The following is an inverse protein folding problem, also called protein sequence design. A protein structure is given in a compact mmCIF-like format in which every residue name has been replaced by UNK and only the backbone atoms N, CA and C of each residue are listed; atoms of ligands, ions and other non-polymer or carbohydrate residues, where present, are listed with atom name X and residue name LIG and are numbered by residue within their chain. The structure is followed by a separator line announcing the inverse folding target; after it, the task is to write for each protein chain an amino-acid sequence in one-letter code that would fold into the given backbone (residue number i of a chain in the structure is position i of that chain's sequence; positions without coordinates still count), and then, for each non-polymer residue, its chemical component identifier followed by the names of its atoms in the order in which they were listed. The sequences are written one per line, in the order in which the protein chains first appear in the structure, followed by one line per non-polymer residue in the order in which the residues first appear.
data_IF_231456572258
#
_entry.id   IF_231456572258
#
_cell.length_a   1.000
_cell.length_b   1.000
_cell.length_c   1.000
_cell.angle_alpha   90.00
_cell.angle_beta   90.00
_cell.angle_gamma   90.00
#
_symmetry.space_group_name_H-M   'P 1'
#
loop_
_entity.id
_entity.type
_entity.pdbx_description
1 polymer ?
#
# COMPACT_ATOMS: atom_id res chain seq x y z
N UNK A 1 -4.04 34.55 72.73
CA UNK A 1 -3.47 33.68 71.84
C UNK A 1 -3.35 33.53 70.42
N UNK A 2 -2.15 33.96 69.90
CA UNK A 2 -1.77 33.48 68.78
C UNK A 2 -0.55 32.64 68.52
N UNK A 3 -0.99 31.31 68.19
CA UNK A 3 -0.09 30.41 67.38
C UNK A 3 0.72 30.23 66.65
N UNK A 4 1.98 30.67 66.37
CA UNK A 4 2.20 30.67 65.49
C UNK A 4 2.46 29.63 65.03
N UNK A 5 2.22 29.24 63.61
CA UNK A 5 2.47 28.44 62.84
C UNK A 5 4.22 28.38 62.19
N UNK A 6 4.82 27.51 62.38
CA UNK A 6 6.17 27.38 62.27
C UNK A 6 6.00 26.56 60.25
N UNK A 7 6.18 26.82 59.01
CA UNK A 7 6.03 26.68 57.88
C UNK A 7 7.79 25.96 58.27
N UNK A 8 8.20 24.65 58.18
CA UNK A 8 8.76 24.17 57.91
C UNK A 8 9.14 23.82 55.86
N UNK A 9 9.86 24.80 55.32
CA UNK A 9 9.86 24.73 54.49
C UNK A 9 10.75 23.44 53.72
N UNK A 10 9.69 22.65 53.10
CA UNK A 10 10.02 21.19 52.38
C UNK A 10 11.33 21.66 51.41
N UNK A 11 12.59 21.25 51.31
CA UNK A 11 13.76 21.58 50.54
C UNK A 11 13.73 20.99 49.68
N UNK A 12 13.20 21.60 48.51
CA UNK A 12 13.16 20.96 46.82
C UNK A 12 14.00 20.55 46.55
N UNK A 13 14.56 19.33 46.76
CA UNK A 13 16.00 19.05 46.34
C UNK A 13 15.94 19.40 44.75
N UNK A 14 17.00 20.16 44.58
CA UNK A 14 17.02 20.48 43.02
C UNK A 14 18.13 19.75 42.61
N UNK A 15 17.88 18.37 42.51
CA UNK A 15 18.84 17.36 41.65
C UNK A 15 18.65 17.64 40.60
N UNK A 16 19.88 18.39 39.89
CA UNK A 16 20.40 19.28 39.08
C UNK A 16 20.76 17.45 37.98
N UNK A 17 20.66 17.80 37.04
CA UNK A 17 21.38 16.43 35.76
C UNK A 17 22.71 16.59 36.18
N UNK A 18 23.46 15.57 36.13
CA UNK A 18 25.05 15.79 35.97
C UNK A 18 25.39 15.68 34.52
N UNK A 19 26.45 16.86 34.50
CA UNK A 19 27.11 16.91 32.57
C UNK A 19 27.16 15.28 32.03
N UNK A 20 28.16 14.46 33.22
CA UNK A 20 28.38 13.19 32.81
C UNK A 20 26.81 11.68 32.18
N UNK A 21 25.68 12.31 32.93
CA UNK A 21 24.19 11.49 32.93
C UNK A 21 23.78 12.43 30.97
N UNK A 22 24.03 13.11 31.07
CA UNK A 22 23.83 13.71 29.77
C UNK A 22 24.43 13.46 28.43
N UNK A 23 26.06 13.49 28.68
CA UNK A 23 26.85 12.96 28.34
C UNK A 23 26.74 11.63 27.17
N UNK A 24 26.36 10.83 28.33
CA UNK A 24 25.84 9.32 28.19
C UNK A 24 24.86 8.98 27.58
N UNK A 25 24.05 9.72 27.90
CA UNK A 25 22.62 9.20 27.01
C UNK A 25 22.70 9.79 25.36
N UNK A 26 23.47 11.10 25.37
CA UNK A 26 23.74 11.02 24.15
C UNK A 26 24.21 10.16 22.99
N UNK A 27 25.61 9.53 23.91
CA UNK A 27 26.06 8.25 23.40
C UNK A 27 25.14 7.15 23.05
N UNK A 28 24.12 6.81 24.20
CA UNK A 28 23.34 5.37 23.99
C UNK A 28 22.43 5.89 22.95
N UNK A 29 21.87 7.10 23.09
CA UNK A 29 20.83 7.60 22.13
C UNK A 29 21.59 7.53 20.35
N UNK A 30 22.44 7.93 20.53
CA UNK A 30 23.57 7.60 19.62
C UNK A 30 23.80 6.20 18.88
N UNK A 31 24.56 5.28 19.77
CA UNK A 31 24.74 3.85 19.20
C UNK A 31 23.03 3.17 19.05
N UNK A 32 21.69 3.39 19.80
CA UNK A 32 20.88 2.64 19.23
C UNK A 32 19.96 3.53 18.12
N UNK A 33 20.34 4.63 17.24
CA UNK A 33 19.93 4.97 16.95
C UNK A 33 20.52 4.41 14.99
N UNK A 34 22.03 4.52 15.70
CA UNK A 34 22.80 4.01 14.47
C UNK A 34 22.31 2.44 13.61
N UNK A 35 22.05 1.44 14.94
CA UNK A 35 21.36 0.20 15.06
C UNK A 35 20.02 0.33 14.03
N UNK A 36 19.18 0.68 14.38
CA UNK A 36 17.40 0.79 13.96
C UNK A 36 17.69 1.63 11.91
N UNK A 37 19.41 1.81 11.71
CA UNK A 37 18.62 2.29 10.79
C UNK A 37 19.22 1.09 9.99
N UNK A 38 20.27 0.63 10.37
CA UNK A 38 20.50 -0.93 9.64
C UNK A 38 20.02 -2.03 9.10
N UNK A 39 18.72 -2.07 10.40
CA UNK A 39 18.05 -2.78 10.37
C UNK A 39 16.54 -2.57 9.12
N UNK A 40 16.50 -1.85 9.26
CA UNK A 40 14.82 -1.06 8.47
C UNK A 40 15.55 -0.99 7.07
N UNK A 41 14.83 -1.85 6.13
CA UNK A 41 14.82 -1.65 4.39
C UNK A 41 13.95 -0.80 4.01
N UNK A 42 14.26 0.76 4.40
CA UNK A 42 12.92 1.81 2.98
C UNK A 42 12.52 1.45 1.90
N UNK A 43 13.37 0.80 1.16
CA UNK A 43 13.08 0.55 -0.30
C UNK A 43 12.02 -1.09 -0.18
N UNK A 44 11.88 -1.68 0.26
CA UNK A 44 11.47 -3.05 0.47
C UNK A 44 9.84 -2.08 0.88
N UNK A 45 9.50 -1.62 2.43
CA UNK A 45 8.90 -0.92 3.03
C UNK A 45 7.89 0.05 1.74
N UNK A 46 8.44 0.72 0.89
CA UNK A 46 7.97 1.63 -0.27
C UNK A 46 7.95 0.52 -1.03
N UNK A 47 8.20 -0.11 -1.68
CA UNK A 47 7.59 -1.55 -2.71
C UNK A 47 6.17 -1.68 -1.97
N UNK A 48 5.91 -2.45 -0.91
CA UNK A 48 5.35 -3.23 -0.62
C UNK A 48 3.75 -1.98 -0.02
N UNK A 49 4.45 -0.83 0.00
CA UNK A 49 2.92 0.20 -0.40
C UNK A 49 2.19 0.54 -1.53
N UNK A 50 3.46 0.81 -2.41
CA UNK A 50 3.09 1.08 -3.82
C UNK A 50 2.36 -0.39 -4.45
N UNK A 51 2.90 -1.78 -3.81
CA UNK A 51 2.10 -3.00 -4.56
C UNK A 51 0.47 -3.19 -3.73
N UNK A 52 0.73 -2.48 -2.43
CA UNK A 52 -0.84 -2.36 -2.29
C UNK A 52 -1.42 -1.38 -2.34
N UNK A 53 -0.79 -0.23 -2.81
CA UNK A 53 -2.31 0.39 -3.63
C UNK A 53 -2.31 0.10 -5.51
N UNK A 54 -1.27 -0.76 -5.98
CA UNK A 54 -1.39 -1.59 -7.02
C UNK A 54 -2.28 -2.21 -6.93
N UNK A 55 -2.91 -3.32 -6.13
CA UNK A 55 -3.68 -4.18 -5.41
C UNK A 55 -4.87 -3.56 -5.62
N UNK A 56 -5.24 -2.13 -4.78
CA UNK A 56 -6.20 -1.57 -4.76
C UNK A 56 -6.72 -1.24 -5.65
N UNK A 57 -6.00 -0.74 -6.94
CA UNK A 57 -6.65 -0.21 -7.91
C UNK A 57 -6.88 -1.12 -9.33
N UNK A 58 -6.07 -2.06 -8.95
CA UNK A 58 -6.84 -3.11 -9.44
C UNK A 58 -7.95 -3.56 -9.41
N UNK A 59 -8.37 -3.88 -8.05
CA UNK A 59 -10.03 -4.91 -7.29
C UNK A 59 -10.81 -3.41 -8.18
N UNK A 60 -10.53 -2.42 -7.85
CA UNK A 60 -11.10 -1.02 -8.00
C UNK A 60 -11.86 -1.55 -9.76
N UNK A 61 -10.74 -1.68 -10.52
CA UNK A 61 -10.94 -1.73 -11.71
C UNK A 61 -11.53 -3.14 -12.38
N UNK A 62 -11.27 -4.17 -11.81
CA UNK A 62 -11.90 -5.63 -11.35
C UNK A 62 -13.11 -5.61 -11.31
N UNK A 63 -13.52 -4.52 -10.05
CA UNK A 63 -15.04 -4.87 -9.64
C UNK A 63 -15.89 -3.93 -10.74
N UNK A 64 -15.28 -3.07 -11.39
CA UNK A 64 -15.78 -2.40 -12.79
C UNK A 64 -16.11 -3.11 -14.17
N UNK A 65 -15.08 -3.89 -14.49
CA UNK A 65 -15.55 -4.63 -15.35
C UNK A 65 -16.29 -5.52 -15.42
N UNK A 66 -16.08 -6.56 -13.99
CA UNK A 66 -17.07 -7.30 -13.71
C UNK A 66 -18.37 -6.72 -13.48
N UNK A 67 -18.92 -6.02 -12.70
CA UNK A 67 -20.34 -5.34 -13.37
C UNK A 67 -20.51 -5.15 -14.52
N UNK A 68 -19.43 -4.49 -15.48
CA UNK A 68 -19.75 -4.22 -16.97
C UNK A 68 -20.13 -5.57 -17.51
N UNK A 69 -19.40 -6.58 -17.69
CA UNK A 69 -19.61 -7.92 -18.03
C UNK A 69 -20.76 -7.90 -17.34
N UNK A 70 -21.32 -8.51 -16.15
CA UNK A 70 -22.84 -8.66 -15.98
C UNK A 70 -23.75 -7.94 -16.76
N UNK A 71 -23.87 -7.32 -16.86
CA UNK A 71 -24.75 -6.34 -17.01
C UNK A 71 -24.96 -6.24 -18.66
N UNK A 72 -23.78 -5.73 -19.55
CA UNK A 72 -24.16 -5.77 -20.53
C UNK A 72 -24.39 -7.30 -21.50
N UNK A 73 -25.03 -6.88 -22.87
CA UNK A 73 -25.58 -7.98 -24.04
C UNK A 73 -24.04 -8.09 -24.64
N UNK A 74 -22.86 -7.48 -25.14
CA UNK A 74 -21.61 -7.63 -25.50
C UNK A 74 -20.26 -7.28 -24.95
N UNK A 75 -20.24 -8.00 -24.15
CA UNK A 75 -18.88 -7.15 -23.17
C UNK A 75 -17.80 -7.11 -23.71
N UNK A 76 -17.50 -8.34 -24.55
CA UNK A 76 -15.92 -8.50 -25.28
C UNK A 76 -16.19 -6.87 -26.05
N UNK A 77 -17.00 -5.93 -26.80
CA UNK A 77 -16.70 -4.98 -27.39
C UNK A 77 -16.75 -3.69 -25.88
N UNK A 78 -17.97 -3.99 -25.04
CA UNK A 78 -18.42 -2.79 -24.12
C UNK A 78 -17.42 -2.32 -22.93
N UNK A 79 -16.81 -3.62 -22.73
CA UNK A 79 -16.49 -3.93 -20.86
C UNK A 79 -14.74 -3.89 -21.11
N UNK A 80 -13.86 -3.57 -22.32
CA UNK A 80 -12.74 -4.02 -22.39
C UNK A 80 -11.95 -2.87 -22.52
N UNK A 81 -12.01 -1.89 -22.65
CA UNK A 81 -11.39 -0.25 -22.31
C UNK A 81 -11.91 0.71 -20.96
N UNK A 82 -11.50 1.27 -20.56
CA UNK A 82 -11.64 2.04 -19.41
C UNK A 82 -12.75 3.23 -19.67
N UNK A 83 -12.74 3.49 -20.96
CA UNK A 83 -13.68 4.10 -21.35
C UNK A 83 -15.33 3.34 -21.00
N UNK A 84 -15.70 2.13 -21.45
CA UNK A 84 -16.20 1.10 -21.81
C UNK A 84 -16.92 0.92 -20.13
N UNK A 85 -15.81 0.70 -19.41
CA UNK A 85 -16.38 0.62 -17.82
C UNK A 85 -16.71 1.89 -17.33
N UNK A 86 -16.35 2.73 -17.22
CA UNK A 86 -16.99 4.04 -17.28
C UNK A 86 -15.90 4.09 -15.52
N UNK A 87 -14.52 4.24 -15.76
CA UNK A 87 -13.40 4.37 -14.94
C UNK A 87 -12.26 5.29 -15.50
N UNK A 88 -12.24 5.77 -14.72
CA UNK A 88 -10.77 6.43 -14.93
C UNK A 88 -9.29 5.59 -14.78
N UNK A 89 -8.70 5.42 -16.01
CA UNK A 89 -7.46 4.38 -15.67
C UNK A 89 -6.43 5.11 -15.25
N UNK A 90 -5.83 4.63 -13.61
CA UNK A 90 -4.74 4.73 -12.70
C UNK A 90 -3.44 4.77 -13.16
N UNK A 91 -3.40 4.46 -14.17
CA UNK A 91 -2.34 4.91 -14.69
C UNK A 91 -1.01 5.88 -13.59
N UNK A 92 -0.04 5.70 -13.53
CA UNK A 92 1.00 6.00 -12.64
C UNK A 92 0.68 6.49 -11.60
N UNK A 93 -0.18 5.58 -11.00
CA UNK A 93 -0.53 5.39 -9.45
C UNK A 93 -0.24 4.40 -8.77
N UNK A 94 0.41 3.38 -8.43
CA UNK A 94 1.70 4.41 -8.27
C UNK A 94 2.77 4.64 -9.20
N UNK A 95 3.64 5.15 -9.55
CA UNK A 95 4.71 6.17 -10.56
C UNK A 95 5.32 4.91 -11.11
N UNK A 96 4.81 4.80 -12.35
CA UNK A 96 5.63 3.98 -13.45
C UNK A 96 4.51 2.49 -13.39
N UNK A 97 3.18 2.42 -12.96
CA UNK A 97 2.06 1.21 -12.76
C UNK A 97 1.38 1.71 -14.21
N UNK A 98 1.20 0.17 -14.92
CA UNK A 98 0.27 0.68 -16.03
C UNK A 98 -0.96 -0.53 -15.84
N UNK A 99 -2.37 0.05 -16.54
CA UNK A 99 -3.27 -0.98 -15.78
C UNK A 99 -3.88 -1.10 -17.57
N UNK A 100 -4.10 -2.28 -18.11
CA UNK A 100 -4.96 -2.23 -19.23
C UNK A 100 -6.26 -3.68 -18.68
N UNK A 101 -6.92 -3.24 -19.55
CA UNK A 101 -7.73 -4.19 -19.63
C UNK A 101 -7.64 -4.99 -21.21
N UNK A 102 -8.04 -5.77 -21.58
CA UNK A 102 -7.67 -6.46 -22.86
C UNK A 102 -9.05 -7.89 -22.68
N UNK A 103 -9.37 -8.13 -24.52
CA UNK A 103 -10.35 -9.19 -24.47
C UNK A 103 -9.01 -10.71 -25.45
N UNK A 104 -9.33 -11.72 -24.63
CA UNK A 104 -8.79 -12.13 -25.50
C UNK A 104 -9.81 -13.80 -25.91
N UNK A 105 -9.73 -13.72 -27.71
CA UNK A 105 -10.50 -15.01 -28.27
C UNK A 105 -9.36 -16.24 -28.74
N UNK A 106 -10.21 -17.19 -28.47
CA UNK A 106 -11.42 -17.92 -28.55
C UNK A 106 -11.67 -17.92 -26.63
N UNK A 107 -11.16 -17.75 -26.11
CA UNK A 107 -11.36 -18.08 -24.81
C UNK A 107 -12.02 -17.54 -23.58
N UNK A 108 -12.67 -16.59 -24.59
CA UNK A 108 -13.59 -14.94 -24.22
C UNK A 108 -13.77 -14.61 -23.32
N UNK A 109 -12.36 -14.36 -22.53
CA UNK A 109 -12.36 -13.81 -21.35
C UNK A 109 -11.40 -12.47 -21.17
N UNK A 110 -12.38 -11.43 -20.92
CA UNK A 110 -11.59 -10.42 -20.06
C UNK A 110 -10.90 -10.58 -19.12
N UNK A 111 -9.47 -9.43 -19.41
CA UNK A 111 -8.18 -9.67 -18.39
C UNK A 111 -8.57 -8.15 -17.99
N UNK A 112 -8.31 -8.16 -16.72
CA UNK A 112 -7.20 -6.51 -16.06
C UNK A 112 -5.80 -7.04 -15.41
N UNK A 113 -5.01 -6.07 -16.15
CA UNK A 113 -3.85 -6.22 -15.59
C UNK A 113 -3.20 -5.09 -15.02
N UNK A 114 -2.70 -4.73 -13.82
CA UNK A 114 -1.76 -3.79 -12.83
C UNK A 114 -0.85 -4.49 -13.15
N UNK A 115 0.06 -3.69 -13.44
CA UNK A 115 1.70 -3.70 -13.81
C UNK A 115 2.93 -2.66 -13.57
N UNK A 116 3.59 -3.15 -12.04
CA UNK A 116 4.52 -2.72 -11.53
C UNK A 116 5.51 -1.78 -12.91
N UNK A 117 6.30 -1.10 -11.83
CA UNK A 117 7.53 -0.75 -12.87
C UNK A 117 8.76 -1.50 -12.77
N UNK A 118 9.33 -1.51 -13.75
CA UNK A 118 10.71 -2.77 -13.48
C UNK A 118 11.01 -3.39 -14.56
N UNK A 119 12.01 -4.37 -14.48
CA UNK A 119 11.71 -5.33 -15.48
C UNK A 119 11.66 -6.73 -14.84
N UNK A 120 11.25 -7.13 -13.66
CA UNK A 120 10.48 -7.82 -13.43
C UNK A 120 9.06 -8.07 -12.60
N UNK A 121 8.20 -7.20 -12.61
CA UNK A 121 7.32 -6.39 -12.22
C UNK A 121 6.39 -7.32 -11.33
N UNK A 122 6.04 -6.94 -10.46
CA UNK A 122 4.62 -7.22 -9.29
C UNK A 122 3.38 -7.03 -10.37
N UNK A 123 2.82 -7.83 -10.57
CA UNK A 123 1.54 -8.09 -11.70
C UNK A 123 0.50 -8.75 -10.93
N UNK A 124 -0.72 -7.64 -10.91
CA UNK A 124 -1.97 -8.06 -10.34
C UNK A 124 -2.88 -8.29 -11.28
N UNK A 125 -3.62 -9.46 -11.26
CA UNK A 125 -4.29 -9.89 -12.70
C UNK A 125 -5.73 -10.61 -11.77
N UNK A 126 -6.78 -10.14 -12.65
CA UNK A 126 -8.51 -10.40 -12.31
C UNK A 126 -8.87 -10.83 -14.04
N UNK A 127 -10.14 -11.75 -13.76
CA UNK A 127 -11.02 -12.16 -15.28
C UNK A 127 -12.38 -12.32 -15.11
N UNK A 128 -12.71 -12.18 -15.91
CA UNK A 128 -14.09 -12.10 -15.99
C UNK A 128 -14.05 -12.89 -17.59
N UNK A 129 -14.92 -14.63 -17.67
CA UNK A 129 -15.29 -15.59 -18.71
C UNK A 129 -16.89 -14.96 -19.24
N UNK A 130 -16.56 -14.60 -20.38
CA UNK A 130 -17.88 -14.02 -20.67
C UNK A 130 -19.06 -15.47 -21.49
N UNK A 131 -18.60 -16.20 -21.56
CA UNK A 131 -19.18 -17.21 -22.09
C UNK A 131 -19.99 -18.17 -20.61
N UNK A 132 -19.10 -18.28 -19.71
CA UNK A 132 -19.28 -18.66 -18.21
C UNK A 132 -19.90 -18.05 -17.25
N UNK A 133 -19.92 -16.82 -17.58
CA UNK A 133 -20.06 -15.78 -16.73
C UNK A 133 -19.63 -15.90 -15.33
N UNK A 134 -18.15 -16.55 -15.28
CA UNK A 134 -17.72 -16.54 -14.01
C UNK A 134 -16.54 -15.09 -14.25
N UNK A 135 -16.45 -15.07 -13.08
CA UNK A 135 -15.34 -13.87 -12.53
C UNK A 135 -14.55 -14.42 -11.78
N UNK A 136 -13.04 -14.24 -11.64
CA UNK A 136 -11.87 -14.78 -11.02
C UNK A 136 -11.46 -13.50 -10.03
N UNK A 137 -10.93 -13.20 -9.07
CA UNK A 137 -10.87 -12.80 -8.07
C UNK A 137 -9.37 -11.77 -8.23
N UNK A 138 -9.25 -10.80 -7.90
CA UNK A 138 -7.75 -10.57 -7.92
C UNK A 138 -6.44 -10.82 -7.41
N UNK A 139 -5.29 -11.53 -8.16
CA UNK A 139 -4.48 -12.27 -7.67
C UNK A 139 -3.06 -11.88 -8.38
N UNK A 140 -2.17 -11.79 -7.42
CA UNK A 140 -0.99 -11.45 -7.81
C UNK A 140 0.16 -12.54 -8.31
N UNK A 141 0.96 -12.55 -9.23
CA UNK A 141 2.41 -12.87 -9.14
C UNK A 141 3.29 -13.12 -8.48
N UNK A 142 4.19 -13.99 -8.04
CA UNK A 142 5.39 -14.27 -7.56
C UNK A 142 6.40 -13.26 -7.37
N UNK A 143 6.17 -12.47 -8.19
CA UNK A 143 6.82 -10.81 -7.93
C UNK A 143 6.27 -10.05 -6.69
N UNK A 144 5.00 -9.97 -6.45
CA UNK A 144 4.56 -9.14 -5.37
C UNK A 144 5.33 -9.77 -3.94
N UNK A 145 5.28 -8.63 -3.24
CA UNK A 145 5.44 -8.30 -1.59
C UNK A 145 4.00 -8.86 -1.23
N UNK A 146 3.33 -8.03 -1.55
CA UNK A 146 1.83 -7.91 -0.64
C UNK A 146 1.33 -8.74 -1.37
N UNK A 147 0.78 -10.35 -1.30
CA UNK A 147 0.06 -11.42 -1.48
C UNK A 147 -1.89 -11.15 -0.71
#
# INVERSE_FOLDING_TARGET
MRRLLKKNPQLIDASGFTLIELLLVIVIIGILSGIVIAVINPAQVRRRTAETVMRANTDKVCYAMQSCAATRLIPETNCIDFAGIGATQPNGNPTGSVYTISYAAPTTTITVLGTGAGTNPCVFSCSYNTTSGTAVATSGNANCLAL
#
